data_IF_694174935636
#
_entry.id   IF_694174935636
#
_cell.length_a   1.000
_cell.length_b   1.000
_cell.length_c   1.000
_cell.angle_alpha   90.00
_cell.angle_beta   90.00
_cell.angle_gamma   90.00
#
_symmetry.space_group_name_H-M   'P 1'
#
loop_
_entity.id
_entity.type
_entity.pdbx_description
1 polymer ?
#
# COMPACT_ATOMS: atom_id res chain seq x y z
N UNK A 1 -13.08 -12.12 6.22
CA UNK A 1 -13.52 -11.58 5.20
C UNK A 1 -12.65 -11.56 3.86
N UNK A 2 -13.10 -12.21 2.25
CA UNK A 2 -12.13 -12.76 1.06
C UNK A 2 -11.95 -11.99 0.82
N UNK A 3 -11.09 -11.09 1.20
CA UNK A 3 -10.33 -9.59 -0.28
C UNK A 3 -9.74 -10.78 -1.08
N UNK A 4 -10.01 -10.88 -2.36
CA UNK A 4 -9.07 -11.51 -3.24
C UNK A 4 -8.28 -9.90 -3.92
N UNK A 5 -8.63 -8.75 -3.77
CA UNK A 5 -7.45 -7.69 -4.22
C UNK A 5 -8.01 -6.70 -3.23
N UNK A 6 -6.95 -6.08 -3.06
CA UNK A 6 -6.82 -4.70 -2.25
C UNK A 6 -6.98 -3.03 -3.12
N UNK A 7 -7.74 -2.80 -2.56
CA UNK A 7 -7.73 -1.09 -3.77
C UNK A 7 -7.67 -0.01 -2.65
N UNK A 8 -6.18 0.77 -2.83
CA UNK A 8 -6.01 1.71 -2.27
C UNK A 8 -6.03 3.22 -3.17
N UNK A 9 -7.55 3.92 -3.21
CA UNK A 9 -7.60 5.13 -3.57
C UNK A 9 -6.97 6.08 -2.94
N UNK A 10 -6.11 7.32 -3.18
CA UNK A 10 -5.06 7.81 -2.56
C UNK A 10 -5.19 9.51 -3.55
N UNK A 11 -4.49 10.50 -2.42
CA UNK A 11 -4.50 11.94 -2.90
C UNK A 11 -3.94 12.61 -2.07
N UNK A 12 -2.35 12.18 -2.36
CA UNK A 12 -1.36 12.22 -1.05
C UNK A 12 0.04 12.78 -2.01
N UNK A 13 0.69 13.44 -1.28
CA UNK A 13 2.10 14.44 -2.10
C UNK A 13 2.63 14.38 -1.25
N UNK A 14 3.76 15.30 -1.50
CA UNK A 14 4.97 16.57 -1.32
C UNK A 14 4.09 17.75 -0.29
N UNK A 15 4.85 18.05 0.58
CA UNK A 15 4.45 19.55 0.40
C UNK A 15 5.80 20.44 -0.18
N UNK A 16 5.46 21.75 -0.80
CA UNK A 16 6.31 22.34 -0.97
C UNK A 16 7.16 23.18 -0.81
N UNK A 17 6.82 22.97 0.89
CA UNK A 17 8.20 23.83 1.86
C UNK A 17 9.48 22.68 2.32
N UNK A 18 9.20 21.22 1.94
CA UNK A 18 9.95 20.60 2.48
C UNK A 18 11.28 20.12 1.60
N UNK A 19 12.26 19.29 1.93
CA UNK A 19 13.48 19.17 1.30
C UNK A 19 13.35 18.03 0.41
N UNK A 20 14.09 17.67 -0.47
CA UNK A 20 13.53 16.77 -1.51
C UNK A 20 13.97 15.43 -0.59
N UNK A 21 15.00 14.98 0.61
CA UNK A 21 15.26 13.93 1.41
C UNK A 21 13.65 13.38 2.23
N UNK A 22 13.37 14.37 2.40
CA UNK A 22 12.33 14.37 3.50
C UNK A 22 11.20 13.45 2.34
N UNK A 23 10.81 14.68 1.40
CA UNK A 23 10.00 13.86 0.36
C UNK A 23 10.05 12.40 -0.39
N UNK A 24 11.26 12.38 -0.08
CA UNK A 24 11.58 10.82 -1.35
C UNK A 24 11.30 9.49 0.19
N UNK A 25 11.50 9.85 1.16
CA UNK A 25 11.44 8.78 2.32
C UNK A 25 9.79 8.78 2.56
N UNK A 26 9.46 9.68 2.59
CA UNK A 26 7.61 9.58 2.57
C UNK A 26 7.19 8.87 1.88
N UNK A 27 7.31 9.44 0.20
CA UNK A 27 7.03 8.88 -0.93
C UNK A 27 7.08 7.17 -0.41
N UNK A 28 8.50 6.45 0.05
CA UNK A 28 9.51 5.08 0.31
C UNK A 28 8.55 4.48 0.50
N UNK A 29 8.21 5.18 2.26
CA UNK A 29 7.35 5.00 3.12
C UNK A 29 6.11 4.23 2.80
N UNK A 30 5.30 5.39 2.23
CA UNK A 30 4.04 4.86 1.65
C UNK A 30 4.19 4.04 0.85
N UNK A 31 4.52 3.63 -0.18
CA UNK A 31 4.76 2.40 -1.22
C UNK A 31 5.31 1.18 -0.06
N UNK A 32 5.95 1.25 0.87
CA UNK A 32 6.55 -0.11 1.44
C UNK A 32 5.45 -0.17 1.85
N UNK A 33 4.65 0.20 3.19
CA UNK A 33 3.78 -0.42 4.23
C UNK A 33 2.46 -0.77 3.04
N UNK A 34 2.23 -0.16 1.76
CA UNK A 34 0.85 -0.94 1.13
C UNK A 34 1.60 -2.42 0.32
N UNK A 35 2.82 -2.26 -0.28
CA UNK A 35 3.47 -3.31 -0.36
C UNK A 35 3.56 -4.60 0.76
N UNK A 36 4.07 -4.15 1.79
CA UNK A 36 3.71 -4.79 3.22
C UNK A 36 2.61 -5.86 3.12
N UNK A 37 1.35 -4.99 2.84
CA UNK A 37 0.04 -5.62 3.32
C UNK A 37 -0.60 -6.65 2.07
N UNK A 38 0.21 -6.56 0.12
CA UNK A 38 0.28 -7.18 -0.06
C UNK A 38 0.76 -8.87 0.47
N UNK A 39 1.73 -8.78 0.44
CA UNK A 39 2.68 -9.52 1.43
C UNK A 39 2.04 -10.27 2.71
N UNK A 40 1.40 -9.52 3.41
CA UNK A 40 0.65 -9.96 4.98
C UNK A 40 -0.45 -10.74 4.29
N UNK A 41 -0.95 -10.51 3.70
CA UNK A 41 -2.16 -10.85 3.00
C UNK A 41 -2.31 -11.86 2.16
N UNK A 42 -0.99 -12.07 1.57
CA UNK A 42 -0.90 -13.12 0.43
C UNK A 42 -2.07 -12.53 -0.93
N UNK A 43 -2.65 -11.52 -1.63
CA UNK A 43 -3.30 -10.98 -2.27
C UNK A 43 -2.66 -9.17 -2.99
N UNK A 44 -2.74 -9.25 -4.33
CA UNK A 44 -2.53 -8.15 -4.96
C UNK A 44 -3.26 -6.88 -4.54
N UNK A 45 -1.97 -5.73 -4.47
CA UNK A 45 -2.89 -4.86 -4.24
C UNK A 45 -2.88 -3.82 -5.06
N UNK A 46 -3.71 -2.78 -5.48
CA UNK A 46 -4.03 -1.70 -6.59
C UNK A 46 -3.80 -0.38 -6.06
N UNK A 47 -2.87 0.42 -5.55
CA UNK A 47 -2.24 2.02 -5.24
C UNK A 47 -2.69 2.65 -6.29
N UNK A 48 -3.64 3.63 -6.11
CA UNK A 48 -3.91 4.89 -7.53
C UNK A 48 -3.89 6.29 -6.73
N UNK A 49 -3.17 7.13 -7.02
CA UNK A 49 -2.26 8.02 -6.26
C UNK A 49 -3.34 9.29 -7.46
N UNK A 50 -2.81 10.15 -7.46
CA UNK A 50 -3.66 11.70 -7.79
C UNK A 50 -2.08 12.18 -8.23
N UNK A 51 -2.32 12.97 -9.36
CA UNK A 51 -0.91 13.35 -10.06
C UNK A 51 -1.26 14.95 -10.11
N UNK A 52 -0.61 15.71 -10.41
CA UNK A 52 -0.33 17.81 -10.47
C UNK A 52 -0.28 18.26 -8.68
N UNK A 53 -0.72 19.27 -8.50
CA UNK A 53 -1.27 19.99 -7.80
C UNK A 53 -2.05 20.29 -6.99
N UNK A 54 -1.96 20.75 -5.73
CA UNK A 54 -3.44 21.55 -4.72
C UNK A 54 -3.81 22.72 -5.16
N UNK A 55 -5.42 23.42 -5.36
CA UNK A 55 -5.34 24.66 -5.66
C UNK A 55 -4.56 25.89 -5.41
N UNK A 56 -3.84 25.43 -3.80
CA UNK A 56 -3.36 26.78 -3.26
C UNK A 56 -1.94 26.58 -3.50
N UNK A 57 -1.70 25.32 -4.18
CA UNK A 57 0.12 25.14 -4.66
C UNK A 57 1.02 24.49 -3.55
N UNK A 58 -0.11 24.42 -2.56
CA UNK A 58 1.38 23.85 -1.19
C UNK A 58 1.35 22.17 -1.44
N UNK A 59 0.88 21.89 -2.11
CA UNK A 59 0.79 20.65 -2.24
C UNK A 59 0.94 19.74 -3.29
N UNK A 60 2.27 18.75 -4.38
CA UNK A 60 2.25 18.47 -5.68
C UNK A 60 1.81 17.41 -5.17
N UNK A 61 1.20 16.35 -5.69
CA UNK A 61 0.69 15.09 -5.69
C UNK A 61 2.00 14.42 -6.33
N UNK A 62 2.42 12.78 -5.66
CA UNK A 62 3.24 12.76 -6.29
C UNK A 62 2.96 11.23 -6.90
N UNK A 63 1.99 11.07 -8.09
CA UNK A 63 1.47 10.05 -8.37
C UNK A 63 2.07 8.65 -7.99
N UNK A 64 2.55 7.89 -8.80
CA UNK A 64 3.12 6.74 -8.60
C UNK A 64 2.39 5.45 -8.22
N UNK A 65 1.54 5.29 -8.88
CA UNK A 65 0.09 4.46 -8.73
C UNK A 65 1.03 3.45 -8.89
N UNK A 66 0.92 2.17 -8.18
CA UNK A 66 1.23 1.31 -8.95
C UNK A 66 0.10 -0.11 -8.77
N UNK A 67 0.78 -0.98 -8.72
CA UNK A 67 -0.09 -3.05 -9.12
C UNK A 67 1.31 -3.46 -8.00
N UNK A 68 0.72 -4.49 -7.43
CA UNK A 68 1.42 -5.91 -6.94
C UNK A 68 1.12 -6.89 -6.97
N UNK A 69 1.86 -8.35 -7.27
CA UNK A 69 0.94 -9.16 -7.00
C UNK A 69 0.82 -9.69 -5.37
N UNK A 70 0.85 -10.62 -4.74
CA UNK A 70 0.69 -11.11 -3.48
C UNK A 70 1.57 -11.60 -2.94
N UNK A 71 3.02 -11.21 -3.48
CA UNK A 71 4.31 -11.43 -2.96
C UNK A 71 4.74 -9.46 -2.67
N UNK A 72 3.79 -8.54 -3.25
CA UNK A 72 4.51 -7.29 -3.26
C UNK A 72 5.20 -6.98 -4.08
N UNK A 73 5.67 -7.59 -5.22
CA UNK A 73 6.68 -7.55 -6.60
C UNK A 73 5.57 -7.00 -7.32
N UNK A 74 6.12 -5.69 -7.69
CA UNK A 74 5.60 -4.49 -8.60
C UNK A 74 5.26 -5.28 -10.19
N UNK A 75 3.99 -5.40 -10.43
CA UNK A 75 3.90 -5.57 -12.01
C UNK A 75 3.54 -4.74 -12.64
N UNK A 76 3.18 -3.08 -12.11
CA UNK A 76 3.40 -1.98 -12.61
C UNK A 76 3.87 -0.79 -11.68
N UNK A 77 3.97 0.64 -12.03
CA UNK A 77 4.94 1.76 -11.37
C UNK A 77 4.07 2.90 -12.46
N UNK A 78 3.55 3.93 -12.20
CA UNK A 78 2.73 4.82 -12.69
C UNK A 78 4.62 5.92 -12.51
N UNK A 79 4.03 7.43 -13.77
CA UNK A 79 4.94 8.21 -13.08
C UNK A 79 4.66 9.13 -12.30
N UNK A 80 5.58 9.84 -11.55
CA UNK A 80 4.94 10.89 -10.59
C UNK A 80 3.82 11.82 -11.46
N UNK A 81 4.36 12.38 -12.18
CA UNK A 81 3.57 13.57 -13.27
C UNK A 81 2.59 13.76 -14.09
N UNK A 82 2.53 12.36 -14.82
CA UNK A 82 1.55 11.47 -15.74
C UNK A 82 0.24 11.75 -15.71
N UNK A 83 -0.77 11.96 -16.01
CA UNK A 83 -2.12 11.23 -16.02
C UNK A 83 -1.84 9.97 -17.06
N UNK A 84 -2.16 8.60 -16.22
CA UNK A 84 -2.18 7.41 -17.03
C UNK A 84 -3.16 6.56 -16.84
N UNK A 85 -3.32 5.62 -17.65
CA UNK A 85 -4.58 4.70 -18.13
C UNK A 85 -3.22 3.47 -18.12
N UNK A 86 -3.13 2.48 -17.18
CA UNK A 86 -2.99 1.18 -17.55
C UNK A 86 -3.83 0.17 -16.99
N UNK A 87 -3.85 -1.22 -17.95
CA UNK A 87 -4.65 -2.75 -18.01
C UNK A 87 -3.65 -3.40 -17.72
N UNK A 88 -3.81 -3.81 -15.83
CA UNK A 88 -2.50 -4.92 -15.73
C UNK A 88 -3.33 -6.53 -15.34
N UNK A 89 -2.71 -7.13 -15.76
CA UNK A 89 -3.41 -8.35 -15.39
C UNK A 89 -2.51 -9.01 -14.19
N UNK A 90 -3.63 -9.72 -13.70
CA UNK A 90 -3.54 -10.53 -12.21
C UNK A 90 -4.25 -11.63 -12.05
N UNK A 91 -3.22 -12.92 -11.84
CA UNK A 91 -3.66 -13.91 -11.81
C UNK A 91 -3.67 -13.85 -10.29
N UNK A 92 -5.40 -14.74 -10.01
CA UNK A 92 -5.77 -14.16 -8.54
C UNK A 92 -5.58 -15.75 -8.03
N UNK A 93 -5.22 -16.89 -9.15
CA UNK A 93 -4.75 -18.02 -8.49
C UNK A 93 -3.67 -18.13 -7.89
N UNK A 94 -2.48 -17.44 -8.03
CA UNK A 94 -1.39 -16.91 -7.12
C UNK A 94 -1.37 -16.75 -5.55
N UNK A 95 -2.64 -16.11 -5.39
CA UNK A 95 -2.94 -16.07 -4.05
C UNK A 95 -2.84 -16.65 -3.27
N UNK A 96 -3.64 -18.40 -3.71
CA UNK A 96 -4.02 -19.50 -3.27
C UNK A 96 -2.98 -20.05 -2.50
N UNK A 97 -1.65 -19.75 -3.42
CA UNK A 97 -0.61 -20.74 -3.66
C UNK A 97 0.43 -19.92 -2.66
N UNK A 98 0.25 -18.23 -2.43
CA UNK A 98 1.27 -17.71 -1.27
C UNK A 98 0.45 -18.02 -0.26
N UNK A 99 -0.79 -17.75 0.19
CA UNK A 99 -1.27 -18.18 1.09
C UNK A 99 -1.24 -19.17 2.06
N UNK A 100 -1.11 -20.37 0.93
CA UNK A 100 -0.32 -22.07 1.76
C UNK A 100 0.89 -22.25 1.89
N UNK A 101 1.93 -21.49 0.89
CA UNK A 101 3.28 -20.98 1.78
C UNK A 101 3.46 -20.81 2.78
N UNK A 102 2.96 -19.43 3.19
CA UNK A 102 3.22 -18.44 3.99
C UNK A 102 1.84 -18.22 4.88
N UNK A 103 1.61 -18.56 5.47
CA UNK A 103 0.12 -18.93 5.85
C UNK A 103 -0.25 -17.98 7.57
N UNK A 104 0.56 -16.76 6.88
CA UNK A 104 0.67 -15.61 8.24
C UNK A 104 -0.90 -15.60 8.80
N UNK A 105 -2.07 -15.81 8.09
CA UNK A 105 -3.32 -15.32 8.38
C UNK A 105 -3.97 -16.74 9.53
N UNK A 106 -3.58 -18.11 9.44
CA UNK A 106 -3.60 -19.19 9.58
C UNK A 106 -2.87 -19.30 10.97
N UNK A 107 -1.50 -18.95 10.86
CA UNK A 107 -0.42 -19.01 12.14
C UNK A 107 -0.10 -17.95 13.23
N UNK A 108 -1.20 -16.86 13.24
CA UNK A 108 -1.90 -15.71 14.16
C UNK A 108 -2.16 -16.33 15.10
N UNK A 109 -1.13 -15.59 16.64
CA UNK A 109 -1.63 -16.18 17.36
C UNK A 109 -2.88 -15.04 18.34
N UNK A 110 -3.79 -15.64 17.66
CA UNK A 110 -4.84 -14.68 18.51
C UNK A 110 -5.19 -14.55 20.35
N UNK A 111 -4.74 -15.39 20.46
CA UNK A 111 -4.44 -15.55 22.12
C UNK A 111 -3.86 -14.33 22.67
N UNK A 112 -2.74 -13.73 21.66
CA UNK A 112 -2.23 -12.40 21.88
C UNK A 112 -2.78 -11.42 21.94
N UNK A 113 -4.17 -11.07 20.87
CA UNK A 113 -4.61 -9.58 20.66
C UNK A 113 -5.57 -9.08 21.47
N UNK A 114 -5.78 -9.80 22.57
CA UNK A 114 -6.90 -8.84 23.52
C UNK A 114 -6.80 -7.57 23.46
N UNK A 115 -5.18 -6.96 23.84
CA UNK A 115 -4.80 -5.81 24.04
C UNK A 115 -4.88 -4.84 22.99
N UNK A 116 -5.13 -5.24 21.77
CA UNK A 116 -5.18 -4.64 20.20
C UNK A 116 -6.56 -3.53 20.37
N UNK A 117 -7.25 -4.26 21.23
CA UNK A 117 -8.41 -3.30 21.62
C UNK A 117 -8.85 -2.24 22.68
N UNK A 118 -7.30 -2.13 23.33
CA UNK A 118 -7.94 -1.18 24.29
C UNK A 118 -6.72 0.14 23.63
N UNK A 119 -7.19 1.24 24.37
CA UNK A 119 -6.65 2.51 23.80
C UNK A 119 -5.40 2.68 24.18
N UNK A 120 -4.96 2.55 25.04
CA UNK A 120 -3.98 2.33 26.03
C UNK A 120 -3.39 0.86 26.51
N UNK A 121 -2.53 0.77 26.85
CA UNK A 121 -1.53 -0.91 27.29
C UNK A 121 -0.82 -0.33 28.22
N UNK A 122 -1.21 0.44 29.11
CA UNK A 122 -0.53 0.69 30.42
C UNK A 122 -1.09 -0.34 31.52
N UNK A 123 0.04 -0.67 32.43
CA UNK A 123 -0.67 -1.63 33.50
C UNK A 123 -1.21 -0.63 34.67
N UNK A 124 -2.66 -0.99 35.32
CA UNK A 124 -3.35 -0.59 35.84
C UNK A 124 -2.19 -1.00 37.34
#
# INVERSE_FOLDING_TARGET
MGAEILFYPTAIGWATDQDEETNKDQYNAWQTIQRSHAVANGVPVVSVNRVGFEQNGAMKFWGGSFVTNGQGKLLYLASHDKEEIEVVELDLNESDYFRKHWPFLRDRRIETYAPITKRFIDED
#
